data_IF_347797171363
#
_entry.id   IF_347797171363
#
_cell.length_a   1.000
_cell.length_b   1.000
_cell.length_c   1.000
_cell.angle_alpha   90.00
_cell.angle_beta   90.00
_cell.angle_gamma   90.00
#
_symmetry.space_group_name_H-M   'P 1'
#
loop_
_entity.id
_entity.type
_entity.pdbx_description
1 polymer ?
#
# COMPACT_ATOMS: atom_id res chain seq x y z
N UNK A 1 -20.36 0.32 2.60
CA UNK A 1 -20.89 -1.44 2.66
C UNK A 1 -19.01 -1.67 2.21
N UNK A 2 -18.67 -2.32 3.15
CA UNK A 2 -17.00 -2.86 3.78
C UNK A 2 -17.00 -3.41 2.61
N UNK A 3 -15.50 -3.79 1.99
CA UNK A 3 -16.12 -5.24 0.94
C UNK A 3 -14.55 -5.74 2.45
N UNK A 4 -15.15 -6.69 2.85
CA UNK A 4 -13.84 -7.64 3.59
C UNK A 4 -13.72 -8.62 2.38
N UNK A 5 -12.26 -8.69 2.86
CA UNK A 5 -11.52 -9.90 1.31
C UNK A 5 -12.55 -10.79 1.82
N UNK A 6 -12.73 -11.60 0.51
CA UNK A 6 -13.81 -12.77 0.01
C UNK A 6 -12.92 -13.70 0.66
N UNK A 7 -13.57 -15.04 0.71
CA UNK A 7 -13.02 -16.25 1.06
C UNK A 7 -12.86 -16.99 -0.07
N UNK A 8 -12.57 -16.37 -1.32
CA UNK A 8 -12.04 -17.02 -2.32
C UNK A 8 -10.63 -15.63 -2.85
N UNK A 9 -10.13 -14.86 -1.92
CA UNK A 9 -9.35 -14.02 -1.88
C UNK A 9 -8.31 -14.71 -1.55
N UNK A 10 -6.99 -14.34 -1.96
CA UNK A 10 -6.22 -14.82 -1.10
C UNK A 10 -4.77 -14.04 -0.47
N UNK A 11 -4.62 -14.44 0.51
CA UNK A 11 -3.39 -13.17 0.74
C UNK A 11 -1.89 -14.14 1.03
N UNK A 12 -1.18 -14.14 1.02
CA UNK A 12 0.37 -14.26 0.75
C UNK A 12 1.07 -13.61 1.30
N UNK A 13 1.53 -14.23 2.97
CA UNK A 13 2.52 -13.66 4.02
C UNK A 13 3.76 -14.78 3.37
N UNK A 14 4.99 -13.38 3.18
CA UNK A 14 5.91 -13.55 3.04
C UNK A 14 6.89 -13.30 4.02
N UNK A 15 7.59 -14.09 4.67
CA UNK A 15 8.72 -13.97 5.59
C UNK A 15 10.19 -14.36 4.77
N UNK A 16 10.90 -13.28 4.40
CA UNK A 16 12.19 -13.05 4.08
C UNK A 16 13.91 -13.16 4.96
N UNK A 17 14.33 -14.76 5.41
CA UNK A 17 15.83 -14.99 5.42
C UNK A 17 16.66 -14.34 5.00
N UNK A 18 17.35 -13.19 5.64
CA UNK A 18 18.57 -12.88 4.68
C UNK A 18 19.44 -13.57 4.60
N UNK A 19 20.11 -14.16 3.15
CA UNK A 19 21.00 -14.79 3.26
C UNK A 19 22.97 -13.51 3.17
N UNK A 20 23.64 -13.97 4.29
CA UNK A 20 24.93 -13.61 4.23
C UNK A 20 25.58 -13.89 2.55
N UNK A 21 26.11 -12.60 1.02
CA UNK A 21 26.52 -13.19 0.32
C UNK A 21 27.53 -14.47 0.44
N UNK A 22 27.60 -15.52 -0.15
CA UNK A 22 27.80 -16.87 -0.19
C UNK A 22 27.26 -18.21 -0.08
N UNK A 23 26.67 -18.76 -1.80
CA UNK A 23 26.82 -20.07 -1.70
C UNK A 23 25.34 -20.55 -1.79
N UNK A 24 24.72 -19.98 -1.03
CA UNK A 24 23.08 -20.75 -1.00
C UNK A 24 21.99 -20.14 -2.43
N UNK A 25 21.15 -20.94 -2.25
CA UNK A 25 20.25 -20.67 -3.23
C UNK A 25 19.11 -19.83 -2.50
N UNK A 26 18.85 -18.47 -3.64
CA UNK A 26 18.29 -17.48 -2.89
C UNK A 26 16.45 -18.22 -3.44
N UNK A 27 15.75 -17.57 -3.25
CA UNK A 27 14.10 -18.02 -3.29
C UNK A 27 13.14 -18.66 -2.39
N UNK A 28 12.66 -19.56 -3.13
CA UNK A 28 11.67 -20.12 -1.24
C UNK A 28 12.87 -21.15 -0.86
N UNK A 29 12.66 -21.15 0.84
CA UNK A 29 13.15 -21.78 1.67
C UNK A 29 12.64 -23.12 2.42
N UNK A 30 12.53 -24.11 1.87
CA UNK A 30 12.05 -25.23 2.35
C UNK A 30 12.27 -25.28 4.27
N UNK A 31 11.40 -26.08 4.67
CA UNK A 31 11.38 -26.39 6.23
C UNK A 31 12.92 -27.57 6.61
N UNK A 32 13.70 -27.36 7.18
CA UNK A 32 13.52 -26.64 8.69
C UNK A 32 13.96 -24.70 8.40
N UNK A 33 13.34 -24.22 9.18
CA UNK A 33 13.48 -22.93 9.49
C UNK A 33 14.79 -22.39 10.30
N UNK A 34 15.32 -21.13 10.65
CA UNK A 34 15.99 -20.64 11.57
C UNK A 34 14.57 -20.25 12.97
N UNK A 35 15.24 -20.94 14.16
CA UNK A 35 14.37 -20.72 15.19
C UNK A 35 13.96 -19.48 15.27
N UNK A 36 14.59 -18.37 14.60
CA UNK A 36 14.12 -16.78 15.21
C UNK A 36 13.09 -16.77 14.33
N UNK A 37 13.00 -17.49 12.85
CA UNK A 37 11.78 -17.07 12.23
C UNK A 37 10.35 -18.04 12.40
N UNK A 38 10.63 -18.86 13.19
CA UNK A 38 9.85 -19.96 13.62
C UNK A 38 8.47 -18.91 14.65
N UNK A 39 9.13 -18.31 15.77
CA UNK A 39 8.20 -17.19 16.62
C UNK A 39 7.37 -16.35 15.61
N UNK A 40 8.55 -15.50 14.53
CA UNK A 40 7.55 -14.69 13.96
C UNK A 40 6.49 -15.38 12.46
N UNK A 41 6.86 -16.48 12.13
CA UNK A 41 5.77 -17.30 11.31
C UNK A 41 4.56 -17.72 11.89
N UNK A 42 4.65 -18.00 13.51
CA UNK A 42 3.73 -18.08 14.60
C UNK A 42 2.65 -16.88 14.92
N UNK A 43 3.07 -16.05 15.14
CA UNK A 43 2.62 -14.46 15.36
C UNK A 43 2.23 -13.91 14.04
N UNK A 44 2.67 -14.22 13.09
CA UNK A 44 2.17 -13.32 11.71
C UNK A 44 0.80 -14.34 11.54
N UNK A 45 1.21 -15.23 11.84
CA UNK A 45 -0.03 -15.92 11.42
C UNK A 45 -1.35 -16.06 12.60
N UNK A 46 -1.01 -15.50 13.75
CA UNK A 46 -2.33 -15.31 14.61
C UNK A 46 -2.59 -13.93 14.45
N UNK A 47 -2.02 -13.16 13.81
CA UNK A 47 -2.64 -11.80 13.57
C UNK A 47 -3.07 -12.22 12.64
N UNK A 48 -3.45 -13.11 11.15
CA UNK A 48 -4.15 -12.78 10.48
C UNK A 48 -5.11 -13.95 10.91
N UNK A 49 -5.54 -15.02 11.77
CA UNK A 49 -5.78 -15.74 11.46
C UNK A 49 -7.56 -15.68 11.80
N UNK A 50 -8.08 -14.53 11.55
CA UNK A 50 -9.46 -14.13 11.80
C UNK A 50 -9.99 -13.05 10.21
N UNK A 51 -8.49 -13.06 9.48
CA UNK A 51 -8.91 -13.00 8.27
C UNK A 51 -9.77 -13.48 7.24
N UNK A 52 -10.46 -13.37 6.63
CA UNK A 52 -11.47 -14.28 5.83
C UNK A 52 -11.16 -14.67 4.56
N UNK A 53 -10.03 -14.48 3.97
CA UNK A 53 -8.72 -14.70 3.42
C UNK A 53 -8.49 -16.12 2.96
N UNK A 54 -8.02 -16.66 2.49
CA UNK A 54 -7.34 -17.85 2.11
C UNK A 54 -5.33 -17.62 2.29
N UNK A 55 -5.18 -18.19 3.30
CA UNK A 55 -3.67 -17.22 4.17
C UNK A 55 -2.65 -18.58 3.62
N UNK A 56 -2.06 -18.27 2.59
CA UNK A 56 -0.65 -18.50 1.99
C UNK A 56 0.57 -18.44 2.89
N UNK A 57 1.08 -19.24 3.04
CA UNK A 57 2.52 -18.67 3.91
C UNK A 57 3.76 -19.07 3.21
N UNK A 58 4.58 -18.24 3.02
CA UNK A 58 6.21 -18.44 2.44
C UNK A 58 7.40 -18.24 2.74
N UNK A 59 8.33 -18.82 2.80
CA UNK A 59 9.41 -17.96 3.74
C UNK A 59 10.75 -18.22 2.45
N UNK A 60 11.04 -17.29 1.76
CA UNK A 60 12.39 -17.24 1.09
C UNK A 60 13.02 -16.68 2.22
N UNK A 61 14.61 -17.42 1.16
CA UNK A 61 16.30 -16.52 1.53
C UNK A 61 16.91 -15.88 0.32
N UNK A 62 17.44 -14.45 0.87
CA UNK A 62 17.68 -14.14 -0.47
C UNK A 62 17.56 -12.38 0.17
N UNK A 63 18.13 -11.26 -0.22
CA UNK A 63 18.08 -9.68 -0.21
C UNK A 63 16.24 -9.48 0.15
N UNK A 64 15.80 -9.33 0.96
CA UNK A 64 14.27 -8.74 1.43
C UNK A 64 13.54 -8.03 0.33
N UNK A 65 14.40 -6.79 -0.02
CA UNK A 65 13.63 -5.93 -1.06
C UNK A 65 13.33 -7.04 -2.81
N UNK A 66 14.55 -7.76 -2.76
CA UNK A 66 14.37 -8.61 -4.13
C UNK A 66 13.44 -9.94 -3.73
N UNK A 67 13.61 -10.46 -3.19
CA UNK A 67 12.89 -11.48 -3.00
C UNK A 67 11.09 -11.14 -2.50
N UNK A 68 10.71 -10.02 -2.16
CA UNK A 68 9.50 -9.19 -2.04
C UNK A 68 9.03 -8.91 -3.22
N UNK A 69 10.10 -8.24 -4.22
CA UNK A 69 9.44 -7.87 -5.50
C UNK A 69 9.32 -9.28 -6.59
N UNK A 70 9.93 -10.07 -6.71
CA UNK A 70 10.02 -11.56 -7.20
C UNK A 70 8.89 -12.23 -6.95
N UNK A 71 8.49 -12.09 -5.34
CA UNK A 71 7.02 -13.23 -5.08
C UNK A 71 5.74 -12.01 -5.37
N UNK A 72 5.57 -10.80 -5.33
CA UNK A 72 4.83 -10.02 -5.99
C UNK A 72 4.65 -10.34 -7.45
N UNK A 73 5.42 -10.31 -8.06
CA UNK A 73 5.23 -10.75 -9.24
C UNK A 73 5.36 -12.00 -10.22
N UNK A 74 5.20 -13.01 -8.71
CA UNK A 74 5.63 -14.21 -8.95
C UNK A 74 3.79 -14.66 -8.54
N UNK A 75 3.81 -14.18 -7.62
CA UNK A 75 2.12 -14.36 -6.90
C UNK A 75 0.51 -13.98 -8.14
N UNK A 76 1.15 -12.40 -9.01
CA UNK A 76 0.67 -11.68 -9.80
C UNK A 76 -0.24 -10.48 -8.69
N UNK A 77 0.41 -10.49 -7.79
CA UNK A 77 0.23 -10.10 -6.27
C UNK A 77 -0.43 -8.18 -6.73
N UNK A 78 -2.28 -7.79 -6.54
CA UNK A 78 -2.64 -6.69 -6.96
C UNK A 78 -2.53 -5.59 -6.03
N UNK A 79 -2.04 -6.28 -4.98
CA UNK A 79 -1.79 -5.36 -3.43
C UNK A 79 -0.40 -5.75 -3.00
N UNK A 80 0.55 -4.82 -2.38
CA UNK A 80 1.68 -5.30 -2.08
C UNK A 80 1.40 -4.71 -0.58
N UNK A 81 1.39 -5.20 0.62
CA UNK A 81 1.18 -4.65 2.08
C UNK A 81 2.83 -4.72 2.80
N UNK A 82 3.02 -3.12 3.07
CA UNK A 82 4.64 -3.88 3.69
C UNK A 82 4.86 -2.35 5.02
N UNK A 83 5.05 -2.61 6.00
CA UNK A 83 5.34 -1.95 7.45
C UNK A 83 6.36 -1.11 7.13
N UNK A 84 6.58 0.16 7.11
CA UNK A 84 7.20 1.06 7.38
C UNK A 84 8.23 0.71 8.72
N UNK A 85 9.85 0.80 7.90
CA UNK A 85 10.23 0.43 9.33
C UNK A 85 11.47 1.57 9.93
N UNK A 86 10.50 1.95 11.37
CA UNK A 86 11.07 2.80 12.38
C UNK A 86 11.56 2.74 13.13
N UNK A 87 12.71 2.33 13.30
CA UNK A 87 13.24 1.92 15.14
C UNK A 87 13.47 2.42 15.72
N UNK A 88 12.86 3.90 15.45
CA UNK A 88 13.98 4.99 16.57
C UNK A 88 12.90 5.73 16.25
N UNK A 89 12.88 6.56 17.64
CA UNK A 89 12.13 7.99 18.05
C UNK A 89 12.40 9.04 17.05
N UNK A 90 13.48 9.02 16.52
CA UNK A 90 13.78 10.21 15.54
C UNK A 90 13.76 10.13 14.11
N UNK A 91 13.39 8.91 13.64
CA UNK A 91 13.39 8.15 12.44
C UNK A 91 11.40 8.47 12.00
N UNK A 92 10.85 9.13 12.41
CA UNK A 92 9.11 9.14 12.22
C UNK A 92 8.92 9.71 10.63
N UNK A 93 9.79 9.73 9.88
CA UNK A 93 9.76 10.16 8.54
C UNK A 93 10.62 9.16 7.88
N UNK A 94 11.20 8.40 8.24
CA UNK A 94 11.66 7.29 6.95
C UNK A 94 11.77 6.04 7.08
N UNK A 95 11.14 5.93 5.64
CA UNK A 95 9.80 4.76 5.26
C UNK A 95 11.07 2.97 5.37
N UNK A 96 12.70 3.19 5.74
CA UNK A 96 13.16 1.83 5.62
C UNK A 96 13.71 1.56 4.28
N UNK A 97 14.90 0.80 4.50
CA UNK A 97 15.75 0.54 2.84
C UNK A 97 15.00 -0.31 2.21
N UNK A 98 14.02 -1.46 2.89
CA UNK A 98 13.38 -2.48 2.21
C UNK A 98 12.16 -1.86 1.38
N UNK A 99 11.35 -1.00 2.17
CA UNK A 99 10.09 -0.36 1.84
C UNK A 99 10.36 0.72 1.10
N UNK A 100 11.37 1.82 0.85
CA UNK A 100 11.89 2.95 -0.32
C UNK A 100 12.33 1.83 -1.18
N UNK A 101 12.64 0.84 -1.60
CA UNK A 101 13.40 0.02 -2.50
C UNK A 101 12.16 -0.67 -2.98
N UNK A 102 11.15 -1.24 -2.41
CA UNK A 102 9.85 -1.97 -2.74
C UNK A 102 8.74 -1.07 -3.56
N UNK A 103 8.42 0.27 -2.94
CA UNK A 103 7.69 1.44 -3.54
C UNK A 103 8.37 1.81 -4.91
N UNK A 104 9.56 2.19 -5.14
CA UNK A 104 10.34 2.59 -6.60
C UNK A 104 9.75 1.92 -7.40
N UNK A 105 10.26 0.06 -7.21
CA UNK A 105 10.14 -1.30 -8.57
C UNK A 105 9.16 -1.80 -8.13
N UNK A 106 7.97 -1.81 -7.59
CA UNK A 106 6.72 -2.68 -7.30
C UNK A 106 6.00 -2.03 -8.67
N UNK A 107 5.31 -3.21 -9.12
CA UNK A 107 4.78 -2.75 -11.00
C UNK A 107 3.44 -3.26 -10.21
N UNK A 108 3.05 -3.25 -9.36
CA UNK A 108 1.28 -3.32 -8.45
C UNK A 108 1.21 -2.10 -7.20
N UNK A 109 0.58 -1.63 -6.66
CA UNK A 109 0.53 -0.62 -5.66
C UNK A 109 0.65 -1.06 -4.29
N UNK A 110 1.29 -0.27 -3.69
CA UNK A 110 1.93 -0.74 -2.09
C UNK A 110 1.62 0.24 -1.86
N UNK A 111 0.98 -0.10 -0.26
CA UNK A 111 0.40 -0.28 0.65
C UNK A 111 1.46 0.03 2.11
N UNK A 112 1.70 1.30 2.54
CA UNK A 112 2.82 1.30 3.25
C UNK A 112 2.11 1.65 4.74
N UNK A 113 2.10 0.35 5.71
CA UNK A 113 1.80 1.04 7.19
C UNK A 113 2.69 1.42 8.14
N UNK A 114 2.26 2.51 8.54
CA UNK A 114 3.03 3.46 9.33
C UNK A 114 2.55 2.74 11.34
N UNK A 115 3.88 2.43 12.48
CA UNK A 115 3.30 2.46 13.86
C UNK A 115 2.02 3.35 14.05
N UNK A 116 0.89 2.74 14.47
CA UNK A 116 -0.22 3.23 15.24
C UNK A 116 -1.12 3.83 14.57
N UNK A 117 -0.90 3.34 13.18
CA UNK A 117 -2.30 3.21 12.18
C UNK A 117 -3.18 2.21 12.31
N UNK A 118 -4.46 2.29 12.83
CA UNK A 118 -5.27 1.25 13.10
C UNK A 118 -6.49 1.15 12.27
N UNK A 119 -7.22 2.24 11.44
CA UNK A 119 -8.38 2.44 10.35
C UNK A 119 -8.25 3.40 9.42
N UNK A 120 -8.57 2.97 8.24
CA UNK A 120 -8.79 4.08 7.10
C UNK A 120 -9.82 5.00 7.11
N UNK A 121 -10.06 5.86 7.66
CA UNK A 121 -11.86 6.73 8.28
C UNK A 121 -11.79 7.84 7.50
N UNK A 122 -10.34 8.46 6.77
CA UNK A 122 -10.26 10.18 6.11
C UNK A 122 -8.92 9.43 5.21
N UNK A 123 -8.90 9.54 3.82
CA UNK A 123 -8.47 9.52 2.64
C UNK A 123 -8.07 11.14 1.77
N UNK A 124 -7.40 11.22 1.91
CA UNK A 124 -6.63 12.16 0.83
C UNK A 124 -5.75 11.60 0.31
N UNK A 125 -6.75 12.05 -1.71
CA UNK A 125 -6.34 11.87 -3.10
C UNK A 125 -5.71 12.85 -3.74
N UNK A 126 -4.14 12.80 -3.85
CA UNK A 126 -3.52 14.09 -4.50
C UNK A 126 -3.91 13.92 -6.33
N UNK A 127 -4.18 14.88 -6.56
CA UNK A 127 -4.83 14.94 -7.88
C UNK A 127 -3.58 16.30 -8.97
N UNK A 128 -3.66 16.11 -9.76
CA UNK A 128 -2.36 17.04 -10.49
C UNK A 128 -2.29 17.11 -11.87
N UNK A 129 -3.22 16.30 -12.13
CA UNK A 129 -3.79 16.19 -13.57
C UNK A 129 -2.64 15.15 -14.56
N UNK A 130 -1.99 14.28 -13.64
CA UNK A 130 -0.87 13.59 -14.06
C UNK A 130 -1.36 12.20 -14.44
N UNK A 131 -0.98 11.46 -15.03
CA UNK A 131 -1.28 10.12 -15.72
C UNK A 131 -1.40 9.42 -14.72
N UNK A 132 -0.52 9.32 -13.89
CA UNK A 132 -0.22 8.85 -12.36
C UNK A 132 -1.57 8.84 -11.41
N UNK A 133 -1.79 10.29 -11.02
CA UNK A 133 -2.79 10.73 -10.27
C UNK A 133 -3.84 10.40 -10.48
N UNK A 134 -4.17 10.13 -12.44
CA UNK A 134 -5.87 9.21 -12.64
C UNK A 134 -5.27 7.59 -12.53
N UNK A 135 -4.30 7.38 -12.38
CA UNK A 135 -4.55 5.72 -12.39
C UNK A 135 -4.05 5.68 -11.07
N UNK A 136 -4.12 6.63 -9.96
CA UNK A 136 -4.45 6.32 -8.11
C UNK A 136 -6.08 6.33 -8.32
N UNK A 137 -6.68 7.19 -8.55
CA UNK A 137 -7.86 7.56 -8.35
C UNK A 137 -8.62 6.61 -9.00
N UNK A 138 -8.41 5.82 -10.05
CA UNK A 138 -8.98 4.60 -10.50
C UNK A 138 -8.99 3.70 -9.41
N UNK A 139 -7.66 3.32 -9.13
CA UNK A 139 -7.46 2.35 -8.41
C UNK A 139 -8.33 2.65 -7.19
N UNK A 140 -8.18 3.29 -6.64
CA UNK A 140 -8.65 3.66 -4.99
C UNK A 140 -10.36 3.87 -5.32
N UNK A 141 -10.91 3.74 -6.87
CA UNK A 141 -12.18 3.47 -6.79
C UNK A 141 -12.88 1.57 -6.71
N UNK A 142 -11.81 1.32 -6.77
CA UNK A 142 -11.63 -0.66 -6.81
C UNK A 142 -11.30 -0.71 -5.09
N UNK A 143 -11.13 0.20 -4.05
CA UNK A 143 -10.07 0.09 -3.16
C UNK A 143 -11.35 -0.28 -1.99
N UNK A 144 -11.02 -1.54 -1.13
CA UNK A 144 -12.48 -1.19 0.13
C UNK A 144 -12.49 -0.69 1.46
N UNK A 145 -12.57 1.04 1.05
CA UNK A 145 -12.32 1.70 1.92
C UNK A 145 -13.73 0.96 2.92
N UNK A 146 -13.78 1.79 4.55
CA UNK A 146 -14.94 1.43 5.21
C UNK A 146 -16.01 2.33 4.71
N UNK A 147 -17.38 1.56 4.73
CA UNK A 147 -18.65 2.40 4.41
C UNK A 147 -18.35 4.46 4.82
N UNK A 148 -17.88 4.77 5.78
CA UNK A 148 -18.11 6.02 6.46
C UNK A 148 -16.36 6.40 6.32
N UNK A 149 -15.91 6.23 5.33
CA UNK A 149 -14.87 6.74 4.83
C UNK A 149 -14.61 7.69 4.38
N UNK A 150 -14.29 9.05 4.82
CA UNK A 150 -14.47 9.87 3.83
C UNK A 150 -13.09 10.16 2.97
N UNK A 151 -13.51 10.13 1.50
CA UNK A 151 -12.05 10.90 0.38
C UNK A 151 -12.58 12.29 0.37
N UNK A 152 -11.22 13.04 0.54
CA UNK A 152 -11.21 14.29 -0.16
C UNK A 152 -9.94 14.25 -1.20
N UNK A 153 -10.31 14.93 -2.03
CA UNK A 153 -9.24 15.50 -3.06
C UNK A 153 -8.64 16.73 -2.56
N UNK A 154 -7.16 16.48 -3.26
CA UNK A 154 -6.26 18.03 -2.44
C UNK A 154 -6.01 18.01 -4.10
N UNK A 155 -6.09 19.04 -4.81
CA UNK A 155 -5.21 19.57 -5.88
C UNK A 155 -4.15 20.18 -5.30
N UNK A 156 -2.63 20.14 -5.86
CA UNK A 156 -1.44 20.52 -6.16
C UNK A 156 -1.49 21.22 -7.24
N UNK A 157 -2.14 22.22 -7.69
CA UNK A 157 -1.95 23.40 -8.79
C UNK A 157 -0.50 23.64 -8.62
N UNK A 158 0.37 23.67 -10.23
CA UNK A 158 1.89 23.70 -10.24
C UNK A 158 1.79 25.47 -10.63
N UNK A 159 2.10 26.58 -9.65
CA UNK A 159 2.14 27.77 -10.21
C UNK A 159 2.76 27.96 -11.04
N UNK A 160 2.40 28.09 -12.04
CA UNK A 160 3.25 28.54 -13.72
C UNK A 160 2.56 29.83 -13.71
N UNK A 161 4.16 30.53 -14.02
CA UNK A 161 4.28 31.97 -14.14
C UNK A 161 3.27 32.46 -15.14
N UNK A 162 3.12 31.80 -16.18
CA UNK A 162 1.94 32.15 -17.30
C UNK A 162 0.77 32.49 -16.87
N UNK A 163 0.01 32.64 -15.70
CA UNK A 163 -1.29 33.29 -15.11
C UNK A 163 -0.80 34.16 -14.76
N UNK A 164 -0.29 34.98 -14.30
CA UNK A 164 0.23 36.15 -13.91
C UNK A 164 -0.23 37.29 -15.37
N UNK A 165 -0.09 36.90 -16.86
CA UNK A 165 0.06 37.42 -17.81
C UNK A 165 -0.89 37.49 -18.35
N UNK A 166 -2.02 37.49 -17.91
CA UNK A 166 -3.35 37.31 -18.31
C UNK A 166 -4.73 37.92 -17.09
N UNK A 167 -4.75 39.03 -17.17
CA UNK A 167 -6.15 39.91 -16.39
C UNK A 167 -7.17 39.13 -16.57
N UNK A 168 -7.51 37.75 -17.05
CA UNK A 168 -9.05 37.79 -17.60
C UNK A 168 -9.31 36.35 -16.20
N UNK A 169 -8.27 36.01 -15.30
CA UNK A 169 -8.16 34.96 -14.54
C UNK A 169 -7.46 35.24 -14.09
N UNK A 170 -8.07 34.69 -12.24
CA UNK A 170 -9.58 34.39 -12.19
C UNK A 170 -9.50 34.96 -10.38
N UNK A 171 -10.88 35.38 -9.80
CA UNK A 171 -10.88 35.07 -9.16
C UNK A 171 -11.19 33.50 -8.45
N UNK A 172 -10.30 32.63 -7.71
CA UNK A 172 -10.96 31.44 -7.49
C UNK A 172 -11.91 31.32 -7.06
N UNK A 173 -13.05 30.50 -8.09
CA UNK A 173 -13.96 29.67 -7.24
C UNK A 173 -13.96 29.08 -6.13
N UNK A 174 -14.27 29.71 -5.09
CA UNK A 174 -13.95 29.13 -3.65
C UNK A 174 -14.91 27.63 -3.42
N UNK A 175 -14.33 26.53 -3.69
CA UNK A 175 -14.68 25.25 -4.28
C UNK A 175 -14.45 24.62 -2.63
N UNK A 176 -15.20 25.10 -1.71
CA UNK A 176 -15.40 24.11 -0.28
C UNK A 176 -16.31 22.86 -1.32
N UNK A 177 -15.80 21.90 -1.64
CA UNK A 177 -16.56 20.50 -2.04
C UNK A 177 -16.07 19.47 -1.38
N UNK A 178 -17.04 19.09 -0.05
CA UNK A 178 -17.46 17.93 0.27
C UNK A 178 -18.03 17.35 -0.12
N UNK A 179 -17.52 16.29 -1.00
CA UNK A 179 -18.25 15.77 -2.17
C UNK A 179 -18.32 14.18 -1.24
N UNK A 180 -19.74 14.05 -0.27
CA UNK A 180 -19.98 12.49 -0.17
C UNK A 180 -20.15 11.84 -1.12
N UNK A 181 -19.49 10.61 -1.48
CA UNK A 181 -19.35 10.04 -2.09
C UNK A 181 -20.80 8.80 -2.28
N UNK A 182 -21.70 9.24 -1.09
CA UNK A 182 -22.94 8.41 -0.75
C UNK A 182 -24.32 8.86 -1.39
N UNK A 183 -23.99 9.79 -2.53
CA UNK A 183 -25.29 10.21 -3.05
C UNK A 183 -25.78 9.70 -4.51
N UNK A 184 -25.26 8.49 -5.03
CA UNK A 184 -25.63 7.92 -6.21
C UNK A 184 -26.10 6.48 -7.01
N UNK A 185 -27.08 6.50 -6.12
CA UNK A 185 -28.34 5.54 -6.07
C UNK A 185 -29.26 5.69 -5.98
N UNK A 186 -29.83 7.21 -6.19
CA UNK A 186 -31.27 7.30 -6.78
C UNK A 186 -31.25 7.82 -8.15
N UNK A 187 -31.71 7.32 -9.04
CA UNK A 187 -32.09 7.72 -10.41
C UNK A 187 -30.92 7.36 -11.34
N UNK A 188 -30.90 6.06 -11.41
CA UNK A 188 -31.37 5.87 -13.02
C UNK A 188 -32.05 4.13 -12.83
#
# INVERSE_FOLDING_TARGET
>A
SDLPLEAEDSLTLLTVVPSDEGGEREGVLAPPYPVTTVGILAGARDLLCRTPASLRQEVHRGHAAHEILDAAAMHRAELLVIGACGLSPVTRFLLGSVADRVVRHATCPVLVVRPGSTAVRRVILGIDDSPSATRAAEWLRGFPLPAEAEVRLVTVLPLLESWLSSPAVLTPPLVDHTMTLAERERDV
#
